data_IF_922705096914
#
_entry.id   IF_922705096914
#
_cell.length_a   1.000
_cell.length_b   1.000
_cell.length_c   1.000
_cell.angle_alpha   90.00
_cell.angle_beta   90.00
_cell.angle_gamma   90.00
#
_symmetry.space_group_name_H-M   'P 1'
#
loop_
_entity.id
_entity.type
_entity.pdbx_description
1 polymer ?
#
# COMPACT_ATOMS: atom_id res chain seq x y z
N UNK A 1 15.89 -26.15 -92.20
CA UNK A 1 14.85 -26.44 -91.21
C UNK A 1 14.77 -26.21 -90.03
N UNK A 2 13.61 -25.67 -89.60
CA UNK A 2 13.34 -25.16 -88.03
C UNK A 2 13.13 -23.65 -87.92
N UNK A 3 12.35 -22.95 -88.12
CA UNK A 3 12.16 -21.35 -87.76
C UNK A 3 12.20 -21.34 -86.30
N UNK A 4 13.07 -20.20 -85.92
CA UNK A 4 12.71 -19.31 -84.19
C UNK A 4 12.06 -17.99 -84.87
N UNK A 5 11.06 -17.99 -84.04
CA UNK A 5 9.78 -17.44 -83.77
C UNK A 5 10.69 -16.21 -82.47
N UNK A 6 10.72 -15.33 -82.70
CA UNK A 6 11.04 -14.03 -81.41
C UNK A 6 9.99 -13.32 -81.39
N UNK A 7 9.74 -13.73 -80.27
CA UNK A 7 8.49 -12.64 -79.39
C UNK A 7 8.72 -11.76 -78.36
N UNK A 8 8.69 -10.83 -78.75
CA UNK A 8 9.42 -9.44 -78.06
C UNK A 8 8.54 -9.36 -76.73
N UNK A 9 8.99 -9.52 -75.51
CA UNK A 9 7.78 -9.35 -74.66
C UNK A 9 8.02 -7.67 -73.78
N UNK A 10 6.95 -7.13 -73.84
CA UNK A 10 7.16 -6.05 -73.08
C UNK A 10 6.81 -5.94 -71.88
N UNK A 11 7.64 -5.43 -71.25
CA UNK A 11 7.38 -5.67 -69.58
C UNK A 11 7.17 -4.23 -69.18
N UNK A 12 5.30 -4.39 -69.10
CA UNK A 12 5.46 -2.16 -68.09
C UNK A 12 5.50 -2.38 -66.84
N UNK A 13 6.49 -2.09 -66.44
CA UNK A 13 6.63 -1.64 -64.69
C UNK A 13 5.31 -0.99 -64.48
N UNK A 14 4.34 -1.39 -63.40
CA UNK A 14 3.23 -0.55 -63.02
C UNK A 14 3.96 -0.39 -61.73
N UNK A 15 3.88 1.11 -61.52
CA UNK A 15 4.44 1.58 -60.29
C UNK A 15 3.34 1.51 -58.88
N UNK A 16 2.71 0.52 -58.13
CA UNK A 16 1.68 0.63 -57.36
C UNK A 16 2.38 1.48 -56.45
N UNK A 17 1.36 2.90 -56.25
CA UNK A 17 1.64 3.51 -55.15
C UNK A 17 0.63 3.30 -53.99
N UNK A 18 1.76 2.49 -53.36
CA UNK A 18 0.70 1.74 -51.76
C UNK A 18 0.59 2.97 -50.44
N UNK A 19 -0.52 3.67 -50.64
CA UNK A 19 -1.26 4.77 -49.56
C UNK A 19 -1.28 3.78 -48.79
N UNK A 20 -0.47 4.01 -47.77
CA UNK A 20 -0.44 3.30 -46.22
C UNK A 20 -0.90 4.57 -45.35
N UNK A 21 -2.30 4.11 -45.49
CA UNK A 21 -3.76 4.71 -44.59
C UNK A 21 -3.07 4.05 -43.23
N UNK A 22 -2.51 5.15 -42.05
CA UNK A 22 -2.16 5.00 -40.73
C UNK A 22 -4.20 4.79 -40.33
N UNK A 23 -4.78 4.28 -40.00
CA UNK A 23 -5.82 4.36 -39.18
C UNK A 23 -5.71 3.98 -37.90
N UNK A 24 -5.82 5.39 -37.66
CA UNK A 24 -5.42 5.28 -35.90
C UNK A 24 -6.41 3.99 -35.38
N UNK A 25 -6.43 2.99 -35.13
CA UNK A 25 -6.88 2.14 -33.95
C UNK A 25 -8.21 3.13 -33.38
N UNK A 26 -9.13 2.83 -32.88
CA UNK A 26 -9.94 3.29 -31.77
C UNK A 26 -9.46 3.12 -30.60
N UNK A 27 -9.16 4.03 -30.03
CA UNK A 27 -8.88 3.59 -28.33
C UNK A 27 -9.94 2.89 -27.24
N UNK A 28 -9.77 1.70 -27.48
CA UNK A 28 -11.05 1.24 -26.61
C UNK A 28 -10.72 1.59 -25.32
N UNK A 29 -11.63 2.32 -24.83
CA UNK A 29 -11.84 2.61 -23.71
C UNK A 29 -12.31 1.15 -23.05
N UNK A 30 -11.07 0.90 -22.58
CA UNK A 30 -11.00 -0.38 -21.33
C UNK A 30 -11.75 0.62 -20.29
N UNK A 31 -13.50 0.41 -20.36
CA UNK A 31 -13.98 1.25 -18.89
C UNK A 31 -13.62 -0.36 -18.17
N UNK A 32 -13.12 0.02 -16.93
CA UNK A 32 -12.37 -0.44 -15.98
C UNK A 32 -13.69 -1.93 -15.78
N UNK A 33 -13.40 -3.24 -15.94
CA UNK A 33 -13.91 -3.81 -15.83
C UNK A 33 -14.87 -4.34 -14.23
N UNK A 34 -15.59 -3.97 -14.31
CA UNK A 34 -16.48 -4.19 -13.06
C UNK A 34 -16.46 -5.12 -12.54
N UNK A 35 -15.69 -5.67 -11.81
CA UNK A 35 -15.59 -6.87 -11.39
C UNK A 35 -16.69 -7.65 -10.39
N UNK A 36 -17.17 -8.41 -11.01
CA UNK A 36 -18.30 -9.24 -10.69
C UNK A 36 -18.16 -9.71 -8.79
N UNK A 37 -18.07 -8.94 -8.11
CA UNK A 37 -17.97 -9.54 -6.54
C UNK A 37 -18.92 -10.17 -5.77
N UNK A 38 -20.08 -10.93 -7.08
CA UNK A 38 -21.48 -11.54 -6.30
C UNK A 38 -21.01 -12.76 -5.81
N UNK A 39 -19.89 -13.53 -6.10
CA UNK A 39 -20.10 -14.69 -5.22
C UNK A 39 -18.95 -15.02 -4.18
N UNK A 40 -17.59 -14.50 -4.33
CA UNK A 40 -16.66 -15.05 -3.04
C UNK A 40 -15.55 -13.66 -2.80
N UNK A 41 -16.43 -12.88 -1.86
CA UNK A 41 -15.77 -11.88 -1.55
C UNK A 41 -14.64 -12.19 -0.79
N UNK A 42 -13.32 -12.16 -1.10
CA UNK A 42 -12.41 -12.44 0.14
C UNK A 42 -12.25 -11.46 0.74
N UNK A 43 -12.44 -10.72 2.26
CA UNK A 43 -12.04 -10.33 2.89
C UNK A 43 -10.70 -10.81 4.00
N UNK A 44 -9.98 -9.75 4.25
CA UNK A 44 -9.03 -10.13 5.95
C UNK A 44 -10.07 -9.53 7.06
N UNK A 45 -9.71 -10.32 8.16
CA UNK A 45 -10.48 -10.52 9.33
C UNK A 45 -9.44 -9.70 10.32
N UNK A 46 -9.30 -8.53 10.61
CA UNK A 46 -8.88 -7.97 12.00
C UNK A 46 -8.58 -8.68 13.35
N UNK A 47 -7.80 -9.67 14.15
CA UNK A 47 -8.28 -9.90 15.10
C UNK A 47 -7.87 -9.15 16.13
N UNK A 48 -8.86 -8.98 17.04
CA UNK A 48 -9.03 -8.15 18.03
C UNK A 48 -8.87 -8.87 19.77
N UNK A 49 -8.39 -8.40 20.89
CA UNK A 49 -8.86 -8.72 22.03
C UNK A 49 -10.37 -8.57 22.10
N UNK A 50 -11.02 -9.66 21.85
CA UNK A 50 -12.72 -8.99 21.93
C UNK A 50 -12.72 -9.58 23.50
N UNK A 51 -12.38 -9.58 24.62
CA UNK A 51 -12.16 -9.80 26.14
C UNK A 51 -12.93 -8.24 26.16
N UNK A 52 -13.69 -7.91 26.24
CA UNK A 52 -14.35 -6.68 26.86
C UNK A 52 -14.84 -5.54 26.25
N UNK A 53 -16.05 -4.69 26.05
CA UNK A 53 -16.78 -3.08 25.64
C UNK A 53 -15.39 -2.62 25.96
N UNK A 54 -14.46 -2.34 25.69
CA UNK A 54 -13.48 -1.28 25.77
C UNK A 54 -13.06 -0.39 24.73
N UNK A 55 -14.43 0.49 24.54
CA UNK A 55 -14.13 1.75 22.88
C UNK A 55 -12.84 2.32 23.47
N UNK A 56 -12.20 2.09 24.96
CA UNK A 56 -10.93 3.05 25.11
C UNK A 56 -9.69 2.60 24.53
N UNK A 57 -9.72 1.39 23.59
CA UNK A 57 -8.71 0.82 23.06
C UNK A 57 -7.98 1.21 21.88
N UNK A 58 -8.84 2.30 21.16
CA UNK A 58 -8.06 3.11 20.08
C UNK A 58 -6.88 3.82 20.20
N UNK A 59 -6.45 4.16 21.42
CA UNK A 59 -5.65 5.15 21.97
C UNK A 59 -4.32 3.34 21.85
N UNK A 60 -4.50 2.60 21.13
CA UNK A 60 -3.63 1.00 21.80
C UNK A 60 -2.68 1.12 20.03
N UNK A 61 -3.23 1.73 18.84
CA UNK A 61 -2.73 1.77 17.89
C UNK A 61 -1.77 2.48 17.67
N UNK A 62 -1.01 3.81 18.14
CA UNK A 62 0.39 3.74 18.59
C UNK A 62 1.54 3.10 19.43
N UNK A 63 0.59 2.37 20.41
CA UNK A 63 1.64 1.84 21.78
C UNK A 63 1.76 -0.03 20.94
N UNK A 64 0.75 -0.26 19.70
CA UNK A 64 1.25 -1.77 18.96
C UNK A 64 2.19 -1.72 17.89
N UNK A 65 2.68 -0.34 17.87
CA UNK A 65 4.07 -0.10 16.78
C UNK A 65 5.10 -1.16 17.26
N UNK A 66 6.05 -1.32 16.28
CA UNK A 66 7.88 -1.84 17.02
C UNK A 66 8.26 -0.57 16.71
N UNK A 67 9.62 -1.01 17.27
CA UNK A 67 10.71 0.37 17.05
C UNK A 67 11.03 0.50 15.73
N UNK A 68 11.44 1.26 14.99
CA UNK A 68 11.66 1.69 13.96
C UNK A 68 13.52 1.12 14.20
N UNK A 69 14.24 0.52 13.27
CA UNK A 69 15.10 -0.62 12.85
C UNK A 69 14.98 -1.88 13.20
N UNK A 70 13.81 -2.34 14.27
CA UNK A 70 13.74 -3.68 14.69
C UNK A 70 13.71 -4.69 13.36
N UNK A 71 14.27 -5.97 13.94
CA UNK A 71 14.29 -7.06 13.14
C UNK A 71 13.33 -7.92 13.82
N UNK A 72 11.86 -7.98 12.96
CA UNK A 72 10.92 -8.63 13.69
C UNK A 72 10.78 -10.31 12.98
N UNK A 73 10.87 -11.46 13.64
CA UNK A 73 11.26 -12.76 13.46
C UNK A 73 9.83 -13.29 13.24
N UNK A 74 9.81 -14.18 12.31
CA UNK A 74 8.79 -14.67 11.44
C UNK A 74 8.62 -16.03 11.33
N UNK A 75 7.74 -17.25 11.68
CA UNK A 75 7.99 -18.24 11.59
C UNK A 75 6.66 -18.86 10.96
N UNK A 76 6.97 -19.97 9.88
CA UNK A 76 5.73 -20.66 9.78
C UNK A 76 5.39 -22.02 10.35
N UNK A 77 4.26 -21.97 11.10
CA UNK A 77 3.40 -23.11 11.92
C UNK A 77 3.39 -24.48 10.69
N UNK A 78 3.21 -24.28 9.80
CA UNK A 78 2.70 -25.11 8.89
C UNK A 78 3.00 -24.97 7.62
N UNK A 79 2.23 -25.00 6.32
CA UNK A 79 2.17 -24.88 4.49
C UNK A 79 3.39 -25.47 4.48
N UNK A 80 3.15 -25.63 2.83
CA UNK A 80 4.48 -26.31 1.96
C UNK A 80 5.16 -25.09 1.83
N UNK A 81 6.71 -25.61 0.89
CA UNK A 81 7.88 -24.29 0.79
C UNK A 81 7.29 -23.40 -0.41
N UNK A 82 6.43 -24.08 -1.49
CA UNK A 82 5.54 -23.01 -2.27
C UNK A 82 4.92 -21.77 -1.76
N UNK A 83 3.70 -22.26 -0.84
CA UNK A 83 2.95 -20.40 -0.41
C UNK A 83 3.47 -20.35 0.45
N UNK A 84 5.10 -20.99 1.33
CA UNK A 84 5.54 -20.26 2.42
C UNK A 84 7.15 -19.37 1.57
N UNK A 85 6.99 -19.33 0.24
CA UNK A 85 8.28 -18.87 -0.34
C UNK A 85 7.19 -17.56 -1.19
N UNK A 86 6.12 -17.60 -1.37
CA UNK A 86 5.30 -16.61 -1.97
C UNK A 86 5.06 -15.49 -1.32
N UNK A 87 4.87 -15.86 0.54
CA UNK A 87 4.67 -15.16 1.39
C UNK A 87 5.81 -14.15 1.73
N UNK A 88 7.12 -14.86 1.88
CA UNK A 88 8.17 -14.43 2.40
C UNK A 88 8.23 -13.43 1.34
N UNK A 89 8.01 -13.58 -0.10
CA UNK A 89 8.14 -12.50 -0.91
C UNK A 89 7.47 -11.35 -1.16
N UNK A 90 6.34 -11.32 -0.95
CA UNK A 90 5.50 -10.85 -0.43
C UNK A 90 5.50 -9.50 0.98
N UNK A 91 5.64 -10.47 1.66
CA UNK A 91 5.75 -9.75 3.00
C UNK A 91 7.15 -8.78 2.65
N UNK A 92 8.14 -8.94 2.26
CA UNK A 92 9.25 -7.80 2.34
C UNK A 92 9.54 -6.85 1.01
N UNK A 93 8.12 -6.43 0.38
CA UNK A 93 7.94 -5.13 0.18
C UNK A 93 7.47 -4.80 0.98
N UNK A 94 7.13 -4.57 2.15
CA UNK A 94 7.21 -3.40 3.29
C UNK A 94 8.64 -2.63 3.68
N UNK A 95 9.67 -4.22 3.79
CA UNK A 95 11.18 -3.95 3.64
C UNK A 95 11.66 -2.41 3.31
N UNK A 96 10.84 -2.26 1.83
CA UNK A 96 11.74 -1.19 1.60
C UNK A 96 11.15 0.17 1.43
N UNK A 97 9.92 -0.06 2.14
CA UNK A 97 9.11 1.63 2.42
C UNK A 97 9.39 1.82 4.41
N UNK A 98 9.11 0.92 5.23
CA UNK A 98 9.62 0.40 6.30
C UNK A 98 11.05 0.33 6.77
N UNK A 99 11.58 1.30 8.18
CA UNK A 99 13.08 0.97 8.74
C UNK A 99 12.49 0.17 9.64
N UNK A 100 12.39 -1.69 9.24
CA UNK A 100 11.74 -3.10 9.96
C UNK A 100 12.61 -3.91 8.82
N UNK A 101 12.79 -5.07 9.34
CA UNK A 101 13.47 -6.21 8.93
C UNK A 101 12.41 -7.61 9.13
N UNK A 102 12.54 -8.36 8.33
CA UNK A 102 11.71 -9.50 8.44
C UNK A 102 12.88 -10.69 8.65
N UNK A 103 12.94 -11.62 9.39
CA UNK A 103 13.86 -12.66 9.65
C UNK A 103 13.40 -13.85 9.61
N UNK A 104 13.21 -14.45 8.59
CA UNK A 104 12.16 -15.74 8.86
C UNK A 104 12.92 -16.94 9.11
N UNK A 105 12.63 -17.29 10.26
CA UNK A 105 13.12 -18.60 10.74
C UNK A 105 12.72 -20.15 11.30
N UNK A 106 13.31 -20.71 11.68
CA UNK A 106 13.07 -22.06 11.31
C UNK A 106 11.87 -22.25 12.56
N UNK A 107 10.76 -23.17 12.12
CA UNK A 107 9.45 -23.76 12.92
C UNK A 107 9.71 -23.99 14.37
N UNK A 108 11.37 -24.25 15.16
CA UNK A 108 11.55 -24.49 16.33
C UNK A 108 12.37 -23.52 17.38
N UNK A 109 12.08 -22.32 16.21
CA UNK A 109 12.54 -20.47 16.89
C UNK A 109 11.89 -20.13 17.55
N UNK A 110 12.10 -19.34 18.45
CA UNK A 110 11.28 -18.21 18.74
C UNK A 110 10.77 -17.38 18.10
N UNK A 111 9.99 -16.46 17.79
CA UNK A 111 9.42 -15.57 16.54
C UNK A 111 8.26 -14.55 17.49
N UNK A 112 8.23 -13.41 16.62
CA UNK A 112 7.03 -12.59 16.84
C UNK A 112 6.13 -12.69 15.99
N UNK A 113 5.98 -13.18 15.03
CA UNK A 113 5.14 -13.56 14.37
C UNK A 113 4.75 -14.95 13.81
N UNK A 114 3.87 -15.65 13.93
CA UNK A 114 3.67 -16.94 14.12
C UNK A 114 2.60 -17.37 12.47
N UNK A 115 2.80 -17.79 11.27
CA UNK A 115 1.81 -17.84 10.59
C UNK A 115 1.63 -19.25 10.43
N UNK A 116 0.45 -19.44 9.84
CA UNK A 116 -0.53 -20.73 9.74
C UNK A 116 -1.20 -20.79 8.40
N UNK A 117 -1.28 -21.89 7.69
CA UNK A 117 -1.90 -21.78 6.50
C UNK A 117 -3.33 -23.33 6.93
N UNK A 118 -4.26 -22.83 5.68
CA UNK A 118 -5.81 -23.89 6.52
C UNK A 118 -4.84 -25.45 5.81
N UNK A 119 -4.20 -25.94 6.59
CA UNK A 119 -3.95 -27.19 6.98
C UNK A 119 -4.22 -28.00 8.41
N UNK A 120 -3.81 -28.99 8.39
CA UNK A 120 -4.17 -29.94 9.62
C UNK A 120 -5.00 -29.32 11.04
N UNK A 121 -4.93 -28.84 12.06
CA UNK A 121 -5.18 -28.50 12.82
C UNK A 121 -5.79 -26.98 12.71
N UNK A 122 -5.65 -26.56 11.64
CA UNK A 122 -5.97 -24.86 11.37
C UNK A 122 -7.28 -25.72 10.15
N UNK A 123 -7.24 -27.01 9.37
CA UNK A 123 -8.28 -26.97 8.56
C UNK A 123 -9.06 -26.50 8.17
N UNK A 124 -10.42 -25.76 9.55
CA UNK A 124 -11.62 -25.48 9.62
C UNK A 124 -11.62 -23.88 9.52
N UNK A 125 -10.55 -23.07 9.22
CA UNK A 125 -10.03 -21.79 9.68
C UNK A 125 -9.76 -20.99 8.56
N UNK A 126 -11.22 -20.59 7.41
CA UNK A 126 -10.66 -20.54 6.04
C UNK A 126 -10.88 -19.01 5.58
N UNK A 127 -10.72 -18.19 6.47
CA UNK A 127 -10.38 -16.82 6.45
C UNK A 127 -8.77 -16.33 7.10
N UNK A 128 -8.55 -15.18 6.57
CA UNK A 128 -7.50 -14.49 6.54
C UNK A 128 -6.90 -14.09 7.48
N UNK A 129 -6.50 -13.49 8.63
CA UNK A 129 -5.86 -12.39 9.24
C UNK A 129 -5.05 -12.27 10.05
N UNK A 130 -4.92 -11.38 10.48
CA UNK A 130 -3.91 -10.88 11.23
C UNK A 130 -3.99 -10.52 12.62
N UNK A 131 -3.02 -10.74 13.40
CA UNK A 131 -3.25 -9.52 14.91
C UNK A 131 -2.36 -7.87 14.75
N UNK A 132 -2.97 -7.25 15.47
CA UNK A 132 -2.22 -5.73 14.87
C UNK A 132 -0.90 -5.69 15.90
N UNK A 133 0.08 -5.51 15.20
CA UNK A 133 1.42 -4.99 15.57
C UNK A 133 2.16 -5.99 16.57
N UNK A 134 2.14 -5.05 17.41
CA UNK A 134 3.40 -6.25 18.75
C UNK A 134 2.30 -7.21 19.49
N UNK A 135 0.68 -7.25 19.23
CA UNK A 135 -0.11 -8.00 19.85
C UNK A 135 0.81 -9.56 19.23
N UNK A 136 1.01 -9.40 18.05
CA UNK A 136 1.66 -10.55 17.53
C UNK A 136 2.14 -11.73 18.28
N UNK A 137 3.41 -10.35 19.11
CA UNK A 137 4.17 -11.89 20.43
C UNK A 137 3.27 -12.16 21.27
N UNK A 138 2.33 -11.98 21.49
CA UNK A 138 1.07 -12.31 22.57
C UNK A 138 0.76 -14.00 21.99
N UNK A 139 0.32 -14.27 21.19
CA UNK A 139 -0.04 -15.35 20.76
C UNK A 139 0.85 -15.96 20.12
N UNK A 140 0.75 -17.87 20.18
CA UNK A 140 0.71 -19.00 19.49
C UNK A 140 0.61 -19.29 18.32
N UNK A 141 -0.02 -18.44 17.67
CA UNK A 141 -0.80 -18.33 16.14
C UNK A 141 -1.35 -16.86 16.33
N UNK A 142 -0.63 -15.84 15.29
CA UNK A 142 -0.50 -14.21 15.20
C UNK A 142 -1.17 -14.08 13.82
N UNK A 143 -0.77 -15.28 12.56
CA UNK A 143 -1.38 -14.67 11.52
C UNK A 143 -2.28 -15.82 10.69
N UNK A 144 -2.97 -15.54 9.97
CA UNK A 144 -3.12 -16.71 9.50
C UNK A 144 -3.91 -16.59 7.77
N UNK A 145 -3.58 -17.45 7.00
CA UNK A 145 -3.58 -17.69 5.36
C UNK A 145 -4.81 -18.63 5.23
N UNK A 146 -6.07 -18.53 5.10
CA UNK A 146 -6.92 -19.33 5.17
C UNK A 146 -7.54 -20.27 3.39
N UNK A 147 -7.17 -19.35 2.79
CA UNK A 147 -7.40 -19.90 0.88
C UNK A 147 -5.68 -20.11 0.30
N UNK A 148 -4.69 -20.08 0.66
CA UNK A 148 -3.39 -20.03 -0.05
C UNK A 148 -3.35 -21.36 0.05
N UNK A 149 -2.91 -21.90 -1.55
CA UNK A 149 -2.68 -23.15 -2.15
C UNK A 149 -1.65 -22.74 -3.20
N UNK A 150 -1.71 -24.18 -4.02
CA UNK A 150 -0.40 -24.13 -5.41
C UNK A 150 -1.00 -23.84 -6.38
N UNK A 151 -2.25 -23.41 -6.19
CA UNK A 151 -2.91 -22.58 -7.47
C UNK A 151 -3.47 -21.02 -6.83
N UNK A 152 -3.25 -20.84 -6.11
CA UNK A 152 -3.36 -19.60 -5.90
C UNK A 152 -2.65 -18.49 -6.67
N UNK A 153 -3.45 -17.42 -7.09
CA UNK A 153 -2.42 -16.43 -8.21
C UNK A 153 -1.55 -15.84 -7.48
N UNK A 154 -0.19 -15.02 -8.39
CA UNK A 154 0.26 -14.02 -7.85
C UNK A 154 -0.32 -12.78 -7.13
N UNK A 155 -1.69 -12.07 -8.02
CA UNK A 155 -1.79 -11.07 -7.57
C UNK A 155 -2.42 -11.41 -6.09
N UNK A 156 -3.37 -12.46 -6.09
CA UNK A 156 -4.15 -12.96 -4.85
C UNK A 156 -2.39 -13.22 -3.58
N UNK A 157 -2.19 -13.54 -3.89
CA UNK A 157 -0.60 -13.86 -2.97
C UNK A 157 -0.06 -12.24 -2.41
N UNK A 158 0.29 -11.72 -3.35
CA UNK A 158 0.40 -10.01 -3.09
C UNK A 158 -0.51 -9.31 -2.61
N UNK A 159 -2.08 -9.32 -2.70
CA UNK A 159 -2.73 -8.47 -2.27
C UNK A 159 -2.77 -9.05 -0.65
N UNK A 160 -3.29 -10.45 -0.25
CA UNK A 160 -3.32 -10.97 1.09
C UNK A 160 -2.24 -11.01 1.50
N UNK A 161 -1.07 -11.26 1.33
CA UNK A 161 0.32 -11.16 1.87
C UNK A 161 0.41 -9.81 2.59
N UNK A 162 0.61 -8.39 1.88
CA UNK A 162 0.80 -7.21 1.78
C UNK A 162 -0.08 -7.11 3.01
N UNK A 163 -1.25 -6.90 2.85
CA UNK A 163 -2.68 -6.79 3.64
C UNK A 163 -2.18 -7.05 4.93
N UNK A 164 -2.19 -8.39 4.98
CA UNK A 164 -2.06 -9.05 6.57
C UNK A 164 -0.59 -8.45 7.24
N UNK A 165 0.29 -8.48 6.59
CA UNK A 165 1.87 -7.89 7.18
C UNK A 165 1.63 -6.13 7.28
N UNK A 166 0.86 -5.42 6.28
CA UNK A 166 0.52 -4.30 7.41
C UNK A 166 -0.17 -4.28 8.58
N UNK A 167 -1.03 -5.20 8.78
CA UNK A 167 -1.76 -5.36 10.13
C UNK A 167 -0.65 -5.86 11.04
N UNK A 168 0.05 -6.52 10.45
CA UNK A 168 1.39 -6.90 11.93
C UNK A 168 2.52 -5.47 11.59
N UNK A 169 2.00 -4.88 10.91
CA UNK A 169 2.99 -3.78 11.49
C UNK A 169 2.05 -2.19 11.64
N UNK A 170 0.91 -2.46 12.17
CA UNK A 170 -0.08 -1.77 12.95
C UNK A 170 -0.85 -1.10 12.06
N UNK A 171 -1.08 -1.23 10.98
CA UNK A 171 -1.99 -0.73 10.03
C UNK A 171 -3.35 -1.32 10.87
N UNK A 172 -4.58 -0.37 10.31
CA UNK A 172 -5.46 -0.44 10.04
C UNK A 172 -6.47 -0.45 8.99
N UNK A 173 -7.16 -1.05 8.75
CA UNK A 173 -8.31 -0.94 7.66
C UNK A 173 -8.68 0.12 7.04
N UNK A 174 -8.60 0.53 5.90
CA UNK A 174 -8.91 1.98 5.17
C UNK A 174 -10.16 2.61 5.32
N UNK A 175 -11.08 1.79 4.86
CA UNK A 175 -12.38 1.74 5.31
C UNK A 175 -12.95 2.01 6.21
N UNK A 176 -12.40 2.09 7.31
CA UNK A 176 -12.25 2.19 8.91
C UNK A 176 -11.65 3.79 9.23
N UNK A 177 -10.75 4.49 8.14
CA UNK A 177 -10.15 5.71 8.73
C UNK A 177 -11.29 6.60 9.23
N UNK A 178 -11.02 7.62 10.39
CA UNK A 178 -11.61 8.35 10.47
C UNK A 178 -12.66 8.86 9.32
N UNK A 179 -11.53 9.49 8.26
CA UNK A 179 -12.13 10.59 7.07
C UNK A 179 -12.85 9.59 6.42
N UNK A 180 -12.64 8.42 5.50
CA UNK A 180 -13.00 7.50 4.68
C UNK A 180 -14.31 8.36 3.90
N UNK A 181 -15.61 8.71 5.06
CA UNK A 181 -16.43 8.81 4.25
C UNK A 181 -17.40 8.30 3.86
N UNK A 182 -17.71 7.08 3.82
CA UNK A 182 -18.07 6.05 2.79
C UNK A 182 -19.73 5.81 2.95
N UNK A 183 -20.36 6.25 2.12
CA UNK A 183 -22.39 6.51 1.86
C UNK A 183 -22.50 4.80 1.96
N UNK A 184 -22.55 4.18 3.22
CA UNK A 184 -22.78 2.72 3.16
C UNK A 184 -24.51 2.73 3.22
N UNK A 185 -25.07 1.61 2.00
CA UNK A 185 -26.14 0.41 2.33
C UNK A 185 -26.10 -0.01 3.65
N UNK A 186 -26.55 0.25 4.53
CA UNK A 186 -26.14 -0.75 5.66
C UNK A 186 -26.86 -1.64 5.54
N UNK A 187 -28.33 -1.51 5.22
CA UNK A 187 -29.09 -2.92 5.29
C UNK A 187 -28.60 -3.76 3.88
N UNK A 188 -28.20 -3.14 2.94
CA UNK A 188 -27.67 -4.17 1.85
C UNK A 188 -26.49 -4.93 2.21
N UNK A 189 -25.59 -4.13 2.54
CA UNK A 189 -24.33 -5.01 3.20
C UNK A 189 -24.51 -5.73 4.70
N UNK A 190 -25.35 -5.62 5.14
CA UNK A 190 -26.00 -6.52 6.38
C UNK A 190 -26.83 -7.98 5.84
N UNK A 191 -27.46 -7.57 4.74
CA UNK A 191 -27.67 -9.26 3.77
C UNK A 191 -26.86 -9.91 3.47
N UNK A 192 -25.62 -8.84 2.64
CA UNK A 192 -24.63 -9.90 1.95
C UNK A 192 -24.12 -10.46 3.35
N UNK A 193 -23.39 -9.91 4.03
CA UNK A 193 -22.83 -10.46 4.96
C UNK A 193 -23.21 -11.71 5.96
N UNK A 194 -24.34 -11.82 5.75
CA UNK A 194 -25.41 -12.60 6.73
C UNK A 194 -25.70 -14.23 6.08
N UNK A 195 -25.10 -14.29 4.58
CA UNK A 195 -25.10 -15.05 3.96
C UNK A 195 -23.32 -15.83 3.93
N UNK A 196 -23.41 -16.99 3.07
CA UNK A 196 -22.43 -17.83 2.64
C UNK A 196 -21.66 -16.56 1.75
N UNK A 197 -19.85 -16.98 2.11
CA UNK A 197 -19.60 -17.61 3.03
C UNK A 197 -19.32 -16.76 4.46
N UNK A 198 -19.12 -16.04 5.31
CA UNK A 198 -19.25 -15.11 6.13
C UNK A 198 -20.16 -15.08 7.37
N UNK A 199 -21.20 -15.68 7.05
CA UNK A 199 -22.22 -16.15 8.23
C UNK A 199 -22.07 -14.84 9.44
N UNK A 200 -21.99 -13.60 9.15
CA UNK A 200 -21.43 -12.90 10.14
C UNK A 200 -22.69 -12.32 10.81
N UNK A 201 -22.93 -12.01 12.31
CA UNK A 201 -23.63 -11.34 12.90
C UNK A 201 -23.78 -9.45 11.96
N UNK A 202 -24.87 -9.06 13.07
CA UNK A 202 -24.64 -7.30 12.58
C UNK A 202 -23.64 -6.69 13.79
N UNK A 203 -23.54 -7.65 14.60
CA UNK A 203 -22.14 -6.46 15.34
C UNK A 203 -20.84 -6.70 14.62
N UNK A 204 -20.81 -8.01 14.14
CA UNK A 204 -19.12 -8.46 13.39
C UNK A 204 -19.72 -7.47 12.28
N UNK A 205 -20.50 -6.99 11.40
CA UNK A 205 -20.46 -5.82 10.46
C UNK A 205 -20.50 -4.55 10.36
N UNK A 206 -20.60 -4.35 12.10
CA UNK A 206 -20.36 -3.02 12.66
C UNK A 206 -18.92 -2.69 12.82
N UNK A 207 -18.67 -3.82 13.22
CA UNK A 207 -17.53 -3.64 13.82
C UNK A 207 -16.14 -3.88 12.99
N UNK A 208 -16.66 -4.53 11.72
CA UNK A 208 -15.52 -4.86 10.69
C UNK A 208 -15.48 -4.08 9.55
N UNK A 209 -16.75 -3.19 9.41
CA UNK A 209 -17.17 -2.67 8.10
C UNK A 209 -17.47 -1.09 8.63
N UNK A 210 -18.37 -0.41 9.56
CA UNK A 210 -18.78 0.55 9.93
C UNK A 210 -18.13 1.42 10.61
N UNK A 211 -17.26 0.59 11.46
CA UNK A 211 -16.76 1.26 12.98
C UNK A 211 -15.37 2.12 12.36
N UNK A 212 -15.52 3.39 12.70
CA UNK A 212 -14.14 4.24 12.19
C UNK A 212 -13.77 4.26 13.58
N UNK A 213 -12.43 4.65 13.82
CA UNK A 213 -11.66 4.61 14.41
C UNK A 213 -11.06 6.69 14.44
N UNK A 214 -10.85 6.93 16.06
CA UNK A 214 -10.87 8.10 16.30
C UNK A 214 -9.40 8.81 16.28
N UNK A 215 -9.82 9.89 15.61
CA UNK A 215 -8.31 10.57 15.12
C UNK A 215 -7.64 10.85 15.96
N UNK A 216 -8.24 10.96 16.88
CA UNK A 216 -7.24 11.51 18.18
C UNK A 216 -6.28 10.50 18.60
N UNK A 217 -6.32 8.99 18.47
CA UNK A 217 -5.92 7.85 18.62
C UNK A 217 -5.38 6.88 17.76
N UNK A 218 -5.47 7.46 16.86
CA UNK A 218 -4.92 6.80 14.88
C UNK A 218 -4.25 7.51 14.87
N UNK A 219 -2.84 7.05 14.34
CA UNK A 219 -2.02 7.47 13.05
C UNK A 219 -2.83 7.48 11.89
N UNK A 220 -3.33 8.33 11.03
CA UNK A 220 -3.92 8.19 9.60
C UNK A 220 -3.48 9.11 8.57
N UNK A 221 -3.92 9.22 7.70
CA UNK A 221 -3.01 9.16 6.19
C UNK A 221 -4.60 9.91 5.72
N UNK A 222 -4.61 11.01 4.68
CA UNK A 222 -5.60 11.22 3.81
C UNK A 222 -6.04 9.68 3.40
N UNK A 223 -7.75 9.52 3.28
CA UNK A 223 -8.17 8.81 2.80
C UNK A 223 -7.74 8.26 1.36
N UNK A 224 -7.82 6.54 1.19
CA UNK A 224 -6.95 6.33 0.18
C UNK A 224 -7.89 4.77 -0.67
N UNK A 225 -8.33 5.22 -1.31
CA UNK A 225 -9.40 3.94 -2.10
C UNK A 225 -8.25 3.10 -2.37
N UNK A 226 -7.09 3.30 -3.23
CA UNK A 226 -6.39 2.27 -3.53
C UNK A 226 -4.91 2.15 -2.49
N UNK A 227 -5.53 2.01 -0.95
CA UNK A 227 -4.85 1.59 -0.19
C UNK A 227 -4.76 -0.20 -0.32
N UNK A 228 -3.36 -0.56 -0.05
CA UNK A 228 -3.88 -2.37 -0.05
C UNK A 228 -4.41 -2.36 1.79
N UNK A 229 -4.44 -1.67 2.94
CA UNK A 229 -5.16 -2.08 4.02
C UNK A 229 -6.68 -1.71 3.51
N UNK A 230 -7.58 -1.74 2.01
CA UNK A 230 -8.86 -0.91 2.12
C UNK A 230 -9.57 -2.25 1.16
N UNK A 231 -10.57 -2.44 2.02
CA UNK A 231 -11.47 -3.53 1.74
C UNK A 231 -11.69 -3.49 0.27
N UNK A 232 -12.25 -4.43 -0.98
CA UNK A 232 -13.45 -4.17 -1.48
C UNK A 232 -14.64 -3.76 -1.21
N UNK A 233 -15.63 -2.86 -1.81
CA UNK A 233 -16.18 -2.64 -1.72
C UNK A 233 -17.23 -2.64 -3.04
N UNK A 234 -18.22 -3.89 -3.07
CA UNK A 234 -19.21 -3.77 -4.30
C UNK A 234 -19.94 -2.63 -4.31
N UNK A 235 -20.37 -1.99 -5.49
CA UNK A 235 -21.03 -0.66 -5.59
C UNK A 235 -22.19 -1.17 -5.08
N UNK A 236 -22.94 -2.23 -5.10
CA UNK A 236 -24.54 -2.52 -4.12
C UNK A 236 -24.56 -1.99 -2.90
N UNK A 237 -22.83 -2.16 -2.02
CA UNK A 237 -23.03 -1.84 -0.52
C UNK A 237 -22.98 -0.75 -0.41
N UNK A 238 -22.99 0.32 -1.25
CA UNK A 238 -22.97 1.95 -1.42
C UNK A 238 -24.36 2.80 -1.76
N UNK A 239 -24.87 3.77 -1.38
CA UNK A 239 -26.49 4.03 -1.79
C UNK A 239 -25.79 5.47 -3.04
N UNK A 240 -24.27 5.71 -2.99
CA UNK A 240 -23.94 6.42 -4.52
C UNK A 240 -23.30 5.88 -5.55
N UNK A 241 -23.33 4.34 -5.23
CA UNK A 241 -22.81 3.58 -5.69
C UNK A 241 -21.34 3.74 -6.30
N UNK A 242 -20.64 4.15 -4.95
CA UNK A 242 -19.05 4.02 -5.21
C UNK A 242 -18.56 2.89 -4.50
N UNK A 243 -17.05 2.82 -5.07
CA UNK A 243 -17.06 1.32 -5.42
C UNK A 243 -15.35 0.80 -5.49
N UNK A 244 -15.04 0.13 -4.74
CA UNK A 244 -14.01 -0.04 -4.23
C UNK A 244 -12.68 -1.56 -5.01
N UNK A 245 -12.16 -1.61 -5.95
CA UNK A 245 -11.99 -2.70 -6.32
C UNK A 245 -10.90 -3.77 -5.40
N UNK A 246 -9.87 -5.10 -5.83
CA UNK A 246 -8.79 -5.55 -4.62
C UNK A 246 -7.55 -4.80 -5.30
N UNK A 247 -7.15 -4.09 -4.19
CA UNK A 247 -5.52 -3.28 -4.26
C UNK A 247 -4.66 -4.70 -4.25
N UNK A 248 -3.97 -5.02 -5.21
CA UNK A 248 -2.85 -5.67 -5.05
C UNK A 248 -1.00 -5.37 -4.91
N UNK A 249 -1.31 -4.32 -4.80
CA UNK A 249 0.03 -3.47 -5.17
C UNK A 249 -0.21 -2.32 -3.57
N UNK A 250 1.22 -1.79 -2.60
CA UNK A 250 1.28 -0.96 -2.33
C UNK A 250 0.80 0.67 -2.90
N UNK A 251 0.12 1.76 -2.36
CA UNK A 251 -0.40 2.75 -3.11
C UNK A 251 0.85 3.48 -2.54
N UNK A 252 1.18 4.80 -3.14
CA UNK A 252 1.76 5.74 -2.75
C UNK A 252 1.64 6.59 -1.52
N UNK A 253 0.18 6.32 -1.00
CA UNK A 253 0.08 6.60 0.61
C UNK A 253 0.30 5.72 1.45
N UNK A 254 -0.23 4.63 0.82
CA UNK A 254 0.97 3.04 1.99
C UNK A 254 2.43 3.43 2.18
N UNK A 255 3.21 3.33 1.37
CA UNK A 255 4.33 3.93 1.16
C UNK A 255 4.93 5.05 1.92
N UNK A 256 4.36 6.18 1.58
CA UNK A 256 4.62 7.58 2.42
C UNK A 256 4.79 7.17 4.12
N UNK A 257 3.00 6.77 4.35
CA UNK A 257 2.56 6.43 5.53
C UNK A 257 3.43 5.44 6.63
N UNK A 258 3.87 4.49 5.71
CA UNK A 258 4.47 3.47 6.58
C UNK A 258 5.79 3.86 6.67
N UNK A 259 6.67 4.72 6.09
CA UNK A 259 7.67 5.04 6.16
C UNK A 259 7.53 6.17 7.41
N UNK A 260 6.86 7.02 7.64
CA UNK A 260 6.21 8.31 8.43
C UNK A 260 6.18 7.48 9.86
N UNK A 261 5.70 6.24 9.76
CA UNK A 261 5.67 5.29 11.26
C UNK A 261 7.05 4.57 11.59
N UNK A 262 7.98 4.09 10.91
CA UNK A 262 9.08 3.76 10.70
C UNK A 262 10.13 4.27 10.19
N UNK A 263 10.21 5.41 10.19
CA UNK A 263 11.60 6.55 10.07
C UNK A 263 12.72 5.74 10.10
N UNK A 264 14.23 6.20 9.30
CA UNK A 264 15.19 5.72 8.81
C UNK A 264 15.63 5.16 7.60
N UNK A 265 16.46 4.89 7.67
CA UNK A 265 17.87 4.37 6.71
C UNK A 265 16.86 3.08 5.84
N UNK A 266 15.80 2.75 4.92
CA UNK A 266 15.69 1.16 4.30
C UNK A 266 15.90 0.74 3.15
N UNK A 267 17.40 1.46 3.34
CA UNK A 267 18.26 0.97 2.43
C UNK A 267 17.89 0.22 0.63
N UNK A 268 17.09 1.52 0.44
CA UNK A 268 15.97 0.78 -0.87
C UNK A 268 15.07 1.34 -1.39
N UNK A 269 14.07 2.45 -0.94
CA UNK A 269 13.22 3.39 -1.40
C UNK A 269 13.71 4.80 -1.89
N UNK A 270 13.67 5.00 -3.39
CA UNK A 270 14.13 6.29 -4.16
C UNK A 270 13.09 6.93 -3.56
N UNK A 271 13.20 8.05 -2.96
CA UNK A 271 11.78 9.42 -2.98
C UNK A 271 10.75 9.38 -3.55
N UNK A 272 11.57 9.15 -5.25
CA UNK A 272 10.95 9.29 -6.51
C UNK A 272 10.00 7.93 -6.78
N UNK A 273 10.16 7.18 -6.08
CA UNK A 273 9.68 5.84 -6.49
C UNK A 273 7.96 5.47 -6.96
N UNK A 274 7.67 5.20 -7.54
CA UNK A 274 6.06 5.70 -7.88
C UNK A 274 5.15 7.11 -8.08
N UNK A 275 6.59 7.49 -8.15
CA UNK A 275 5.91 9.65 -8.73
C UNK A 275 5.99 9.67 -10.09
N UNK A 276 4.96 9.60 -10.76
CA UNK A 276 4.56 10.04 -12.05
C UNK A 276 5.59 11.26 -12.07
N UNK A 277 6.37 11.33 -13.64
CA UNK A 277 6.94 12.66 -14.13
C UNK A 277 6.23 14.07 -14.11
N UNK A 278 6.51 15.03 -14.52
CA UNK A 278 5.61 16.17 -14.27
C UNK A 278 5.69 16.31 -16.04
N UNK A 279 4.28 16.60 -16.09
CA UNK A 279 3.97 17.16 -17.32
C UNK A 279 3.01 18.68 -17.71
N UNK A 280 4.32 19.03 -18.79
CA UNK A 280 3.71 21.14 -18.97
C UNK A 280 2.18 20.45 -19.45
N UNK A 281 1.71 21.63 -18.67
CA UNK A 281 -0.08 21.65 -19.27
C UNK A 281 -0.89 20.98 -18.38
N UNK A 282 -0.51 20.08 -17.79
CA UNK A 282 -1.41 19.45 -16.40
C UNK A 282 -1.90 20.24 -15.76
N UNK A 283 -2.94 19.78 -15.11
CA UNK A 283 -3.30 20.40 -13.71
C UNK A 283 -2.92 20.07 -12.54
N UNK A 284 -2.69 20.83 -11.55
CA UNK A 284 -2.35 19.31 -10.38
C UNK A 284 -2.54 20.29 -9.17
N UNK A 285 -3.29 19.67 -8.48
CA UNK A 285 -3.38 19.49 -7.23
C UNK A 285 -2.86 19.96 -5.89
N UNK A 286 -2.89 20.92 -5.22
CA UNK A 286 -2.22 21.25 -3.76
C UNK A 286 -2.06 19.71 -3.30
N UNK A 287 -0.45 19.47 -2.98
CA UNK A 287 -0.23 18.06 -2.49
C UNK A 287 0.37 17.26 -3.10
N UNK A 288 0.25 17.59 -4.68
CA UNK A 288 0.67 16.50 -5.94
C UNK A 288 2.06 16.57 -5.73
N UNK A 289 2.33 15.51 -6.06
CA UNK A 289 3.84 14.96 -6.39
C UNK A 289 4.09 14.84 -7.55
N UNK A 290 5.53 14.95 -8.36
CA UNK A 290 6.00 15.09 -9.49
C UNK A 290 7.10 14.76 -9.73
N UNK A 291 8.01 14.22 -10.38
CA UNK A 291 9.56 14.18 -10.88
C UNK A 291 9.84 14.93 -11.75
N UNK A 292 10.88 15.52 -11.44
CA UNK A 292 11.38 16.67 -12.80
C UNK A 292 12.93 16.75 -12.78
N UNK A 293 13.59 16.56 -13.96
CA UNK A 293 14.68 16.49 -13.85
C UNK A 293 15.90 15.63 -12.54
N UNK A 294 15.06 14.41 -12.38
CA UNK A 294 15.76 14.01 -11.58
C UNK A 294 15.72 13.87 -9.87
N UNK A 295 14.42 14.82 -9.96
CA UNK A 295 14.08 15.77 -8.50
C UNK A 295 12.83 15.46 -8.04
N UNK A 296 11.92 15.10 -6.87
CA UNK A 296 11.06 15.39 -6.38
C UNK A 296 10.55 16.81 -6.28
N UNK A 297 8.97 17.13 -6.32
CA UNK A 297 8.84 17.86 -6.15
C UNK A 297 6.97 18.23 -5.79
N UNK A 298 6.59 18.99 -4.91
CA UNK A 298 5.27 18.63 -4.34
C UNK A 298 4.58 20.08 -4.55
N UNK A 299 3.49 20.11 -5.35
CA UNK A 299 2.12 21.04 -5.77
C UNK A 299 2.45 22.21 -4.17
N UNK A 300 2.50 23.50 -4.23
CA UNK A 300 2.29 24.11 -3.18
C UNK A 300 1.12 25.00 -3.38
N UNK A 301 0.53 25.59 -2.85
CA UNK A 301 -0.71 27.02 -3.38
C UNK A 301 -0.17 28.30 -3.70
N UNK A 302 1.21 28.31 -4.08
CA UNK A 302 2.40 29.07 -4.66
C UNK A 302 2.63 29.01 -5.67
N UNK A 303 3.51 27.51 -5.86
CA UNK A 303 4.46 27.25 -6.89
C UNK A 303 4.39 25.02 -6.53
N UNK A 304 6.12 24.89 -6.62
CA UNK A 304 6.35 23.60 -6.53
C UNK A 304 7.32 23.63 -5.33
N UNK A 305 7.95 22.45 -4.31
CA UNK A 305 8.40 22.99 -3.27
C UNK A 305 9.53 21.83 -3.56
N UNK A 306 10.71 21.84 -3.86
CA UNK A 306 11.28 20.43 -3.80
C UNK A 306 11.84 19.43 -2.89
N UNK A 307 11.36 18.82 -3.19
CA UNK A 307 12.03 17.31 -1.87
C UNK A 307 13.13 16.73 -1.85
N UNK A 308 14.04 16.66 -3.04
CA UNK A 308 15.12 15.92 -2.69
C UNK A 308 15.86 15.57 -4.54
N UNK A 309 16.58 15.01 -4.50
CA UNK A 309 16.98 14.29 -5.78
C UNK A 309 16.06 12.58 -5.55
N UNK A 310 16.04 12.10 -6.76
CA UNK A 310 15.55 11.12 -6.86
C UNK A 310 16.99 9.59 -7.07
N UNK A 311 17.08 8.60 -6.48
CA UNK A 311 18.08 8.04 -6.11
C UNK A 311 19.07 8.35 -5.11
N UNK A 312 18.67 9.05 -3.94
CA UNK A 312 19.60 9.56 -3.42
C UNK A 312 18.77 8.42 -2.09
N UNK A 313 19.64 7.36 -1.35
CA UNK A 313 18.91 6.82 -0.33
C UNK A 313 19.76 7.94 0.26
N UNK A 314 19.01 8.62 1.36
CA UNK A 314 18.98 9.71 2.20
C UNK A 314 19.72 9.22 3.67
N UNK A 315 20.62 8.74 3.89
CA UNK A 315 21.70 8.23 5.36
C UNK A 315 21.80 9.63 6.35
N UNK A 316 21.55 10.74 5.47
CA UNK A 316 21.49 11.92 6.48
C UNK A 316 20.11 12.61 7.10
N UNK A 317 19.92 12.87 8.17
CA UNK A 317 18.47 13.55 8.86
C UNK A 317 18.44 15.06 8.10
N UNK A 318 19.69 15.38 7.69
CA UNK A 318 19.56 17.00 7.39
C UNK A 318 19.56 16.64 5.53
N UNK A 319 19.15 15.34 4.76
CA UNK A 319 19.30 15.93 3.75
C UNK A 319 17.65 16.21 3.24
N UNK A 320 18.02 17.21 1.56
CA UNK A 320 16.98 18.02 1.63
C UNK A 320 16.14 18.77 2.25
N UNK A 321 16.85 19.37 3.57
CA UNK A 321 16.77 20.35 4.58
C UNK A 321 17.12 21.56 4.48
N UNK A 322 16.41 22.72 4.14
CA UNK A 322 17.37 23.69 3.39
C UNK A 322 18.24 24.76 4.78
N UNK A 323 19.17 25.28 4.23
CA UNK A 323 19.87 25.80 5.20
C UNK A 323 19.22 26.51 5.96
N UNK A 324 19.48 27.23 7.36
CA UNK A 324 18.88 28.40 7.94
C UNK A 324 19.11 30.06 7.10
N UNK A 325 17.90 30.68 6.97
CA UNK A 325 18.60 32.10 6.50
C UNK A 325 17.96 33.41 7.36
N UNK A 326 19.15 33.91 7.98
CA UNK A 326 18.67 35.17 8.95
C UNK A 326 17.85 35.87 8.12
N UNK A 327 16.28 36.54 8.77
CA UNK A 327 15.43 37.47 8.40
C UNK A 327 14.07 36.75 7.69
N UNK A 328 14.21 35.38 7.59
CA UNK A 328 13.68 34.94 7.25
C UNK A 328 12.26 33.95 7.96
N UNK A 329 10.91 34.13 7.53
CA UNK A 329 9.57 33.81 8.87
C UNK A 329 9.50 32.46 8.65
N UNK A 330 9.76 31.52 9.51
CA UNK A 330 9.75 30.12 9.75
C UNK A 330 8.17 29.40 10.83
N UNK A 331 7.66 28.49 9.95
CA UNK A 331 6.26 28.34 10.69
C UNK A 331 6.69 26.92 11.31
N UNK A 332 5.69 27.30 12.95
CA UNK A 332 5.95 25.75 13.35
C UNK A 332 6.25 24.61 12.67
N UNK A 333 7.32 23.52 13.35
CA UNK A 333 7.01 22.49 13.05
C UNK A 333 8.25 22.47 11.36
N UNK A 334 8.49 23.72 10.96
CA UNK A 334 9.78 23.55 9.63
C UNK A 334 10.45 23.46 10.00
N UNK A 335 11.48 22.33 9.30
CA UNK A 335 12.63 22.30 9.38
C UNK A 335 13.53 22.73 9.01
N UNK A 336 15.09 23.21 9.33
CA UNK A 336 16.01 24.36 8.85
C UNK A 336 17.66 23.33 9.19
N UNK A 337 18.63 23.21 8.05
CA UNK A 337 19.87 22.91 8.52
C UNK A 337 20.84 24.19 9.63
N UNK A 338 21.79 24.20 10.12
CA UNK A 338 22.40 25.53 10.84
C UNK A 338 23.45 24.78 11.31
N UNK A 339 24.80 25.11 10.64
CA UNK A 339 26.16 25.10 11.47
C UNK A 339 25.91 22.79 11.61
N UNK A 340 25.61 22.68 10.59
CA UNK A 340 25.79 20.96 10.51
C UNK A 340 24.68 20.66 11.53
N UNK A 341 23.73 20.83 11.90
CA UNK A 341 22.77 19.91 12.92
C UNK A 341 21.26 20.63 12.31
N UNK A 342 20.46 19.36 12.50
CA UNK A 342 19.46 19.34 11.99
C UNK A 342 18.10 20.00 13.15
N UNK A 343 17.28 21.35 12.73
CA UNK A 343 16.95 22.25 13.76
C UNK A 343 15.32 21.90 13.10
N UNK A 344 14.55 22.16 14.47
CA UNK A 344 13.02 22.64 14.06
C UNK A 344 12.56 23.86 14.85
N UNK A 345 11.53 24.38 13.98
CA UNK A 345 10.88 25.68 14.24
C UNK A 345 9.74 25.16 15.77
N UNK A 346 10.06 25.51 16.66
CA UNK A 346 8.99 25.62 17.85
C UNK A 346 8.19 26.93 18.39
N UNK A 347 7.03 27.00 18.94
CA UNK A 347 6.34 28.18 19.11
C UNK A 347 7.62 28.54 20.35
N UNK A 348 8.65 28.45 20.53
CA UNK A 348 9.02 29.26 21.53
C UNK A 348 10.71 29.81 21.18
N UNK A 349 10.96 28.97 20.24
CA UNK A 349 12.38 29.14 19.55
C UNK A 349 12.65 27.81 18.20
N UNK A 350 13.92 27.64 18.54
CA UNK A 350 14.32 25.87 17.84
C UNK A 350 14.49 25.33 18.53
N UNK A 351 14.40 23.72 18.06
CA UNK A 351 14.69 22.26 18.57
C UNK A 351 16.13 22.09 17.91
N UNK A 352 17.14 21.41 18.65
CA UNK A 352 18.27 20.97 18.12
C UNK A 352 17.02 19.50 17.58
N UNK A 353 17.50 18.71 16.46
CA UNK A 353 17.20 17.51 16.30
C UNK A 353 18.21 16.18 15.78
N UNK A 354 19.39 16.84 15.67
CA UNK A 354 20.61 15.62 15.46
C UNK A 354 21.60 16.90 14.74
N UNK A 355 22.64 16.25 14.75
CA UNK A 355 24.28 16.39 14.02
C UNK A 355 23.52 15.90 12.67
N UNK A 356 24.06 16.57 11.16
CA UNK A 356 24.03 16.26 9.81
C UNK A 356 25.22 15.05 10.13
N UNK A 357 24.91 14.17 8.60
CA UNK A 357 26.51 13.18 8.16
C UNK A 357 26.46 12.14 9.43
N UNK A 358 25.98 11.92 10.72
CA UNK A 358 26.25 10.90 11.73
C UNK A 358 25.16 9.49 11.26
#
# INVERSE_FOLDING_TARGET
>A
MKKFNLNALLIGVLCSLIFISCEKEPIENLEPTQQDFSKDLKVCIEKWDLDGNDFSKAATLKSKQWNPGQTIRVKFLNGNSFVQSKVKQYAKQWESYANLKFEFVSSSSSANIKISFREGQYANDGGSWSYLGTDSNSYSRSMHFGWFNNNTSDAEFSRTTIHEFGHALGLIHEHQNPVAGINWDKDAVYAYYAGPPNYWSQAQVDNNLFRRYEASVSNYSAYDPQSIMHYPIPAEHTLDGFSVGYNNVLSATDKSFIASIYPGDTGGGDICDGVAPYVSGASYAVGDKVTYQGQLYERTSTGWRNLGACGTTSSDICDGVQEYVSGRSYAVGEKVTYQGSLYERTSTGWRNLGQCGS
#
